data_IF_537346532849
#
_entry.id   IF_537346532849
#
_cell.length_a   1.000
_cell.length_b   1.000
_cell.length_c   1.000
_cell.angle_alpha   90.00
_cell.angle_beta   90.00
_cell.angle_gamma   90.00
#
_symmetry.space_group_name_H-M   'P 1'
#
loop_
_entity.id
_entity.type
_entity.pdbx_description
1 polymer ?
#
# COMPACT_ATOMS: atom_id res chain seq x y z
N UNK A 1 -28.59 -9.57 20.52
CA UNK A 1 -29.04 -8.21 20.07
C UNK A 1 -28.17 -8.17 18.72
N UNK A 2 -28.67 -8.08 17.45
CA UNK A 2 -27.92 -7.79 16.71
C UNK A 2 -28.02 -6.23 16.04
N UNK A 3 -27.19 -5.47 15.89
CA UNK A 3 -27.74 -4.13 15.38
C UNK A 3 -27.64 -3.87 13.85
N UNK A 4 -28.78 -3.93 13.75
CA UNK A 4 -28.76 -3.98 12.17
C UNK A 4 -27.77 -2.59 11.71
N UNK A 5 -27.36 -2.46 11.35
CA UNK A 5 -26.65 -1.55 10.18
C UNK A 5 -27.72 -0.99 9.10
N UNK A 6 -28.16 0.40 9.21
CA UNK A 6 -28.99 0.87 8.15
C UNK A 6 -28.24 0.63 6.60
N UNK A 7 -28.96 -0.06 5.83
CA UNK A 7 -28.90 -0.50 4.74
C UNK A 7 -27.98 0.53 3.83
N UNK A 8 -28.32 2.04 4.08
CA UNK A 8 -27.97 3.31 3.32
C UNK A 8 -26.78 3.10 3.83
N UNK A 9 -26.55 3.54 5.17
CA UNK A 9 -25.38 3.64 5.61
C UNK A 9 -24.21 2.88 5.09
N UNK A 10 -24.33 1.57 5.46
CA UNK A 10 -23.51 0.54 4.17
C UNK A 10 -23.33 0.93 3.20
N UNK A 11 -24.38 1.07 2.28
CA UNK A 11 -23.84 1.57 0.88
C UNK A 11 -22.97 2.74 1.14
N UNK A 12 -23.01 3.91 1.77
CA UNK A 12 -22.67 4.74 1.73
C UNK A 12 -20.80 4.28 2.68
N UNK A 13 -20.61 3.58 3.35
CA UNK A 13 -19.00 3.64 3.83
C UNK A 13 -18.77 2.74 2.54
N UNK A 14 -19.31 1.75 2.07
CA UNK A 14 -18.46 1.18 0.72
C UNK A 14 -18.26 2.08 0.15
N UNK A 15 -18.97 2.89 -0.70
CA UNK A 15 -18.91 4.16 -1.35
C UNK A 15 -17.76 4.90 -1.50
N UNK A 16 -17.61 5.34 0.19
CA UNK A 16 -16.21 6.13 0.41
C UNK A 16 -14.84 5.41 0.55
N UNK A 17 -15.26 3.93 1.07
CA UNK A 17 -14.01 3.34 1.10
C UNK A 17 -13.37 3.01 -0.65
N UNK A 18 -14.41 3.01 -1.85
CA UNK A 18 -14.11 2.99 -2.81
C UNK A 18 -13.23 4.04 -3.71
N UNK A 19 -13.92 5.49 -3.41
CA UNK A 19 -13.27 6.09 -3.71
C UNK A 19 -11.84 6.98 -2.98
N UNK A 20 -11.45 6.34 -1.51
CA UNK A 20 -10.88 6.35 -1.34
C UNK A 20 -9.51 5.51 -1.27
N UNK A 21 -10.02 3.95 -1.94
CA UNK A 21 -8.72 3.21 -2.20
C UNK A 21 -8.22 3.89 -3.82
N UNK A 22 -9.36 4.45 -4.73
CA UNK A 22 -9.26 4.78 -6.48
C UNK A 22 -7.76 5.72 -6.29
N UNK A 23 -8.41 6.87 -4.85
CA UNK A 23 -7.38 8.00 -5.07
C UNK A 23 -5.67 7.62 -4.64
N UNK A 24 -6.16 6.59 -3.33
CA UNK A 24 -4.77 6.14 -2.56
C UNK A 24 -4.06 5.80 -4.27
N UNK A 25 -4.56 4.68 -4.77
CA UNK A 25 -3.68 4.20 -6.44
C UNK A 25 -3.28 5.08 -6.96
N UNK A 26 -4.21 6.09 -7.42
CA UNK A 26 -3.80 7.18 -8.27
C UNK A 26 -2.56 7.90 -7.50
N UNK A 27 -2.87 8.02 -6.49
CA UNK A 27 -1.49 8.97 -5.90
C UNK A 27 -0.01 7.86 -5.86
N UNK A 28 -0.34 6.80 -5.61
CA UNK A 28 0.80 5.67 -5.67
C UNK A 28 1.67 5.60 -7.29
N UNK A 29 0.51 5.66 -8.50
CA UNK A 29 1.11 5.79 -9.29
C UNK A 29 1.81 6.71 -9.96
N UNK A 30 1.39 8.24 -9.82
CA UNK A 30 1.71 9.38 -9.77
C UNK A 30 3.00 9.75 -8.98
N UNK A 31 3.18 8.87 -8.17
CA UNK A 31 4.69 9.09 -7.24
C UNK A 31 5.59 8.23 -7.70
N UNK A 32 5.10 7.10 -8.49
CA UNK A 32 5.83 6.15 -9.38
C UNK A 32 6.49 6.66 -10.80
N UNK A 33 5.64 7.08 -11.24
CA UNK A 33 5.52 7.97 -12.62
C UNK A 33 7.14 9.43 -12.28
N UNK A 34 6.91 10.07 -10.87
CA UNK A 34 7.75 11.06 -10.67
C UNK A 34 8.99 10.65 -10.40
N UNK A 35 9.19 9.05 -9.48
CA UNK A 35 10.11 8.87 -8.91
C UNK A 35 11.20 8.19 -10.56
N UNK A 36 10.32 7.94 -11.28
CA UNK A 36 10.68 7.15 -12.50
C UNK A 36 11.42 8.23 -13.51
N UNK A 37 10.94 9.51 -13.47
CA UNK A 37 11.52 10.57 -14.02
C UNK A 37 12.53 11.10 -13.75
N UNK A 38 12.52 11.66 -11.90
CA UNK A 38 13.86 11.62 -11.27
C UNK A 38 14.83 10.69 -11.72
N UNK A 39 14.75 9.66 -11.55
CA UNK A 39 15.86 8.33 -12.24
C UNK A 39 16.20 8.13 -13.43
N UNK A 40 15.54 9.21 -14.20
CA UNK A 40 16.22 8.90 -15.90
C UNK A 40 17.47 8.91 -16.34
N UNK A 41 18.28 10.14 -15.32
CA UNK A 41 18.94 10.71 -15.61
C UNK A 41 19.85 10.71 -14.82
N UNK A 42 19.99 9.25 -13.98
CA UNK A 42 21.01 8.75 -12.96
C UNK A 42 21.04 7.16 -13.65
N UNK A 43 22.19 6.91 -13.05
CA UNK A 43 22.62 5.30 -13.43
C UNK A 43 22.96 4.74 -11.89
N UNK A 44 22.68 3.56 -11.99
CA UNK A 44 22.45 2.49 -10.76
C UNK A 44 23.48 2.66 -9.81
N UNK A 45 24.80 3.43 -10.46
CA UNK A 45 26.08 3.50 -9.37
C UNK A 45 26.17 4.86 -8.68
N UNK A 46 25.30 5.73 -8.94
CA UNK A 46 25.35 6.89 -8.83
C UNK A 46 25.03 6.92 -7.21
N UNK A 47 25.91 7.46 -6.41
CA UNK A 47 26.09 7.60 -4.85
C UNK A 47 25.10 9.10 -4.27
N UNK A 48 24.48 8.89 -3.46
CA UNK A 48 24.14 9.86 -2.59
C UNK A 48 23.92 9.60 -0.92
N UNK A 49 24.11 10.45 0.01
CA UNK A 49 24.09 10.96 1.66
C UNK A 49 22.76 10.47 2.05
N UNK A 50 22.34 9.10 2.44
CA UNK A 50 20.96 9.19 3.22
C UNK A 50 21.47 9.12 4.63
N UNK A 51 20.21 10.09 5.21
CA UNK A 51 20.45 10.34 7.08
C UNK A 51 20.37 9.39 7.39
N UNK A 52 19.87 8.37 7.32
CA UNK A 52 20.09 7.01 8.56
C UNK A 52 20.99 5.87 8.20
N UNK A 53 21.69 5.91 6.76
CA UNK A 53 22.42 4.96 6.05
C UNK A 53 23.52 5.29 5.88
N UNK A 54 24.24 6.69 5.73
CA UNK A 54 25.53 6.95 4.85
C UNK A 54 25.23 7.17 2.87
N UNK A 55 26.31 6.61 2.93
CA UNK A 55 26.53 6.92 1.33
C UNK A 55 25.47 5.51 0.69
N UNK A 56 25.11 5.58 0.09
CA UNK A 56 24.06 4.53 -0.74
C UNK A 56 24.24 4.94 -2.15
N UNK A 57 23.88 3.75 -3.20
CA UNK A 57 23.91 4.20 -4.49
C UNK A 57 22.31 4.12 -5.07
N UNK A 58 22.08 4.54 -6.37
CA UNK A 58 20.49 4.11 -6.81
C UNK A 58 20.20 2.59 -6.81
N UNK A 59 20.55 1.56 -6.97
CA UNK A 59 20.48 0.32 -6.88
C UNK A 59 19.83 0.34 -5.55
N UNK A 60 20.70 0.51 -3.93
CA UNK A 60 21.11 0.36 -3.29
C UNK A 60 19.45 1.00 -2.51
N UNK A 61 18.82 2.33 -3.05
CA UNK A 61 17.63 2.62 -2.84
C UNK A 61 16.46 1.74 -3.29
N UNK A 62 16.25 1.41 -4.48
CA UNK A 62 15.60 1.00 -5.70
C UNK A 62 15.23 -0.62 -4.70
N UNK A 63 16.43 -1.41 -4.31
CA UNK A 63 15.98 -2.53 -3.42
C UNK A 63 15.46 -2.27 -2.29
N UNK A 64 16.08 -1.22 -1.87
CA UNK A 64 14.94 -0.85 -0.14
C UNK A 64 13.76 -0.94 -0.63
N UNK A 65 13.55 0.31 -1.46
CA UNK A 65 11.78 0.51 -1.93
C UNK A 65 11.18 -0.62 -2.45
N UNK A 66 11.90 -1.39 -3.27
CA UNK A 66 11.04 -2.79 -3.26
C UNK A 66 10.74 -3.82 -2.39
N UNK A 67 11.77 -3.93 -1.53
CA UNK A 67 11.31 -4.33 -0.62
C UNK A 67 10.40 -4.38 0.62
N UNK A 68 10.60 -2.73 0.86
CA UNK A 68 9.64 -2.44 2.07
C UNK A 68 7.86 -2.12 1.59
N UNK A 69 7.70 -1.77 0.04
CA UNK A 69 6.40 -2.29 -0.75
C UNK A 69 6.33 -3.79 -0.58
N UNK A 70 7.25 -4.99 -0.73
CA UNK A 70 7.01 -6.36 -0.48
C UNK A 70 6.29 -6.85 0.58
N UNK A 71 7.33 -6.31 1.59
CA UNK A 71 6.91 -6.42 2.87
C UNK A 71 5.68 -5.90 3.36
N UNK A 72 5.38 -5.26 3.15
CA UNK A 72 3.71 -4.17 3.44
C UNK A 72 2.93 -5.02 2.63
N UNK A 73 2.98 -5.07 1.62
CA UNK A 73 1.88 -6.00 0.37
C UNK A 73 1.53 -7.56 1.42
N UNK A 74 2.58 -8.36 1.81
CA UNK A 74 2.32 -9.47 2.57
C UNK A 74 2.21 -9.60 3.88
N UNK A 75 2.09 -8.24 4.52
CA UNK A 75 1.77 -7.80 6.23
C UNK A 75 -0.29 -7.29 5.79
N UNK A 76 -0.26 -7.02 4.36
CA UNK A 76 -1.81 -6.52 3.87
C UNK A 76 -2.23 -8.32 4.04
N UNK A 77 -1.84 -9.15 2.94
CA UNK A 77 -2.22 -10.22 2.41
C UNK A 77 -3.05 -10.81 4.16
N UNK A 78 -1.96 -11.10 4.99
CA UNK A 78 -2.61 -11.65 6.43
C UNK A 78 -4.04 -11.01 6.78
N UNK A 79 -3.81 -9.54 6.87
CA UNK A 79 -5.03 -9.05 7.42
C UNK A 79 -6.12 -9.34 6.33
N UNK A 80 -5.78 -9.62 4.97
CA UNK A 80 -7.05 -9.42 4.20
C UNK A 80 -7.74 -11.74 4.75
N UNK A 81 -6.70 -12.27 4.84
CA UNK A 81 -7.10 -13.44 5.42
C UNK A 81 -7.78 -13.93 6.81
N UNK A 82 -7.43 -12.98 7.52
CA UNK A 82 -7.90 -12.72 9.10
C UNK A 82 -9.66 -12.51 8.80
N UNK A 83 -9.37 -11.29 8.37
CA UNK A 83 -10.62 -10.61 7.48
C UNK A 83 -11.92 -11.98 6.78
N UNK A 84 -11.22 -12.17 6.33
CA UNK A 84 -11.58 -12.97 5.34
C UNK A 84 -12.30 -14.35 6.36
N UNK A 85 -11.98 -14.95 6.95
CA UNK A 85 -12.03 -15.87 8.14
C UNK A 85 -12.44 -15.97 9.07
N UNK A 86 -12.69 -14.08 9.88
CA UNK A 86 -13.75 -13.87 10.77
C UNK A 86 -15.08 -13.92 10.00
N UNK A 87 -14.82 -13.14 9.16
CA UNK A 87 -16.49 -13.50 8.35
C UNK A 87 -16.97 -14.77 7.84
N UNK A 88 -16.12 -15.72 7.65
CA UNK A 88 -16.72 -17.05 7.40
C UNK A 88 -17.20 -17.78 8.78
N UNK A 89 -16.20 -17.36 9.97
CA UNK A 89 -17.03 -17.72 11.20
C UNK A 89 -18.18 -17.53 11.53
N UNK A 90 -18.28 -16.33 11.15
CA UNK A 90 -19.91 -15.22 11.69
C UNK A 90 -20.77 -16.15 11.26
N UNK A 91 -20.59 -16.62 9.61
CA UNK A 91 -21.97 -17.16 8.90
C UNK A 91 -22.10 -18.69 9.69
N UNK A 92 -21.56 -19.11 10.29
CA UNK A 92 -21.60 -20.58 10.38
C UNK A 92 -21.95 -20.74 11.95
N UNK A 93 -21.97 -19.48 12.48
CA UNK A 93 -23.04 -19.64 14.30
C UNK A 93 -24.48 -18.56 14.03
#
# INVERSE_FOLDING_TARGET
MTHLVDPTQAAEITLKSLAQRTAILAEYAAACEKSSEIAADHILEDTAEHQLVGTVNLRFIYLGMIGEVARHACHADILVEQIRANAANTTLD
#
